data_IF_901747467815
#
_entry.id   IF_901747467815
#
_cell.length_a   1.000
_cell.length_b   1.000
_cell.length_c   1.000
_cell.angle_alpha   90.00
_cell.angle_beta   90.00
_cell.angle_gamma   90.00
#
_symmetry.space_group_name_H-M   'P 1'
#
loop_
_entity.id
_entity.type
_entity.pdbx_description
1 polymer ?
#
# COMPACT_ATOMS: atom_id res chain seq x y z
N UNK A 1 -74.04 14.30 -23.13
CA UNK A 1 -72.83 15.24 -22.98
C UNK A 1 -71.72 14.25 -22.67
N UNK A 2 -70.38 14.94 -23.33
CA UNK A 2 -69.02 14.29 -22.66
C UNK A 2 -68.44 14.75 -22.16
N UNK A 3 -68.02 14.15 -20.64
CA UNK A 3 -67.45 14.50 -19.93
C UNK A 3 -65.94 13.57 -19.90
N UNK A 4 -65.20 14.75 -19.11
CA UNK A 4 -63.48 14.25 -19.01
C UNK A 4 -62.89 14.44 -17.34
N UNK A 5 -63.10 13.27 -16.98
CA UNK A 5 -62.94 13.09 -15.25
C UNK A 5 -61.55 13.80 -15.45
N UNK A 6 -61.28 15.06 -14.03
CA UNK A 6 -60.01 15.36 -13.48
C UNK A 6 -59.46 14.64 -12.69
N UNK A 7 -59.65 13.63 -12.48
CA UNK A 7 -59.17 12.21 -11.41
C UNK A 7 -58.28 11.40 -12.19
N UNK A 8 -59.16 10.67 -13.12
CA UNK A 8 -58.67 9.35 -13.77
C UNK A 8 -58.46 10.00 -15.34
N UNK A 9 -58.66 10.86 -15.72
CA UNK A 9 -58.61 11.61 -16.91
C UNK A 9 -59.36 10.77 -18.23
N UNK A 10 -60.07 10.34 -17.94
CA UNK A 10 -61.34 9.29 -18.58
C UNK A 10 -62.36 10.37 -19.23
N UNK A 11 -62.53 9.91 -20.66
CA UNK A 11 -63.69 10.68 -21.42
C UNK A 11 -65.12 9.29 -20.96
N UNK A 12 -66.12 9.93 -21.02
CA UNK A 12 -67.39 9.13 -21.28
C UNK A 12 -68.10 10.14 -21.48
N UNK A 13 -69.86 9.56 -21.64
CA UNK A 13 -70.90 10.25 -22.02
C UNK A 13 -72.00 10.22 -20.87
N UNK A 14 -72.41 10.90 -20.53
CA UNK A 14 -73.72 10.82 -19.73
C UNK A 14 -74.48 11.92 -19.23
N UNK A 15 -75.90 12.00 -19.13
CA UNK A 15 -76.76 12.77 -18.69
C UNK A 15 -75.87 14.22 -17.75
N UNK A 16 -76.40 15.03 -17.54
CA UNK A 16 -75.93 16.20 -16.50
C UNK A 16 -76.60 15.81 -15.29
N UNK A 17 -77.63 15.25 -15.50
CA UNK A 17 -78.42 14.95 -13.98
C UNK A 17 -77.82 13.77 -13.16
N UNK A 18 -77.04 12.76 -14.16
CA UNK A 18 -76.65 11.04 -13.98
C UNK A 18 -75.34 11.52 -13.68
N UNK A 19 -74.09 12.80 -13.96
CA UNK A 19 -73.51 12.87 -14.25
C UNK A 19 -73.17 13.71 -12.42
N UNK A 20 -73.82 14.36 -11.97
CA UNK A 20 -74.43 14.87 -10.48
C UNK A 20 -74.64 13.54 -9.77
N UNK A 21 -75.32 12.55 -9.96
CA UNK A 21 -75.87 11.68 -8.85
C UNK A 21 -74.57 10.74 -8.69
N UNK A 22 -74.14 10.15 -9.93
CA UNK A 22 -73.51 8.94 -9.71
C UNK A 22 -71.89 9.70 -9.84
N UNK A 23 -71.34 10.45 -10.22
CA UNK A 23 -70.13 11.05 -10.63
C UNK A 23 -69.55 10.42 -12.04
N UNK A 24 -67.85 10.03 -11.78
CA UNK A 24 -67.43 9.38 -12.87
C UNK A 24 -67.42 7.77 -13.22
N UNK A 25 -67.65 7.31 -13.88
CA UNK A 25 -67.93 5.20 -14.18
C UNK A 25 -66.44 4.90 -13.98
N UNK A 26 -65.84 5.51 -14.08
CA UNK A 26 -64.25 5.16 -14.16
C UNK A 26 -63.77 5.12 -12.56
N UNK A 27 -64.15 6.22 -11.97
CA UNK A 27 -63.56 6.30 -10.44
C UNK A 27 -64.36 5.85 -9.33
N UNK A 28 -65.64 5.41 -9.89
CA UNK A 28 -67.11 4.78 -9.00
C UNK A 28 -67.01 2.98 -9.11
N UNK A 29 -65.93 2.76 -9.97
CA UNK A 29 -65.69 1.32 -10.75
C UNK A 29 -66.76 0.55 -11.04
N UNK A 30 -67.80 1.72 -11.80
CA UNK A 30 -68.54 0.79 -12.61
C UNK A 30 -68.35 -0.06 -13.85
N UNK A 31 -67.10 1.28 -14.52
CA UNK A 31 -66.70 0.63 -16.30
C UNK A 31 -65.25 0.46 -15.86
N UNK A 32 -64.32 -0.31 -16.63
CA UNK A 32 -63.30 -0.53 -16.26
C UNK A 32 -62.32 0.38 -18.00
N UNK A 33 -61.19 1.69 -17.68
CA UNK A 33 -60.42 2.15 -17.68
C UNK A 33 -59.10 1.86 -17.64
N UNK A 34 -58.64 1.76 -18.91
CA UNK A 34 -57.01 0.82 -18.91
C UNK A 34 -55.88 2.28 -18.46
N UNK A 35 -55.00 1.70 -17.86
CA UNK A 35 -54.44 2.62 -17.42
C UNK A 35 -54.55 3.11 -15.67
N UNK A 36 -55.94 2.98 -15.91
CA UNK A 36 -56.35 3.31 -13.97
C UNK A 36 -56.87 2.29 -12.92
N UNK A 37 -57.74 1.57 -13.52
CA UNK A 37 -58.82 0.11 -12.45
C UNK A 37 -58.83 -0.82 -13.25
N UNK A 38 -57.60 -1.26 -13.97
CA UNK A 38 -57.25 -2.68 -14.74
C UNK A 38 -56.56 -3.83 -13.78
N UNK A 39 -56.76 -4.94 -14.00
CA UNK A 39 -55.64 -5.91 -13.11
C UNK A 39 -54.77 -5.31 -12.71
N UNK A 40 -54.14 -4.53 -13.58
CA UNK A 40 -52.52 -4.14 -13.59
C UNK A 40 -52.42 -3.37 -12.41
N UNK A 41 -53.04 -2.35 -12.70
CA UNK A 41 -53.63 -1.41 -11.92
C UNK A 41 -53.39 -1.17 -10.04
N UNK A 42 -54.75 -2.06 -10.28
CA UNK A 42 -55.78 -2.14 -8.67
C UNK A 42 -54.97 -3.55 -8.01
N UNK A 43 -54.35 -4.91 -9.07
CA UNK A 43 -53.70 -6.08 -8.21
C UNK A 43 -52.69 -6.98 -9.08
N UNK A 44 -51.52 -5.81 -9.28
CA UNK A 44 -50.28 -6.03 -9.89
C UNK A 44 -49.56 -7.62 -9.44
N UNK A 45 -49.80 -8.08 -8.06
CA UNK A 45 -49.34 -9.11 -7.41
C UNK A 45 -49.98 -10.41 -8.26
N UNK A 46 -51.22 -10.28 -8.69
CA UNK A 46 -51.81 -11.52 -9.55
C UNK A 46 -51.06 -11.84 -10.62
N UNK A 47 -50.19 -10.84 -11.29
CA UNK A 47 -49.12 -10.84 -12.58
C UNK A 47 -48.56 -12.45 -12.46
N UNK A 48 -47.90 -12.41 -11.23
CA UNK A 48 -47.31 -13.63 -10.27
C UNK A 48 -48.28 -15.22 -10.64
N UNK A 49 -49.20 -15.21 -11.03
CA UNK A 49 -50.11 -16.16 -11.19
C UNK A 49 -50.73 -16.39 -13.14
N UNK A 50 -50.39 -15.34 -13.72
CA UNK A 50 -50.59 -15.24 -14.98
C UNK A 50 -50.24 -15.86 -15.70
N UNK A 51 -50.75 -16.69 -16.57
CA UNK A 51 -50.53 -17.42 -17.87
C UNK A 51 -50.74 -17.23 -19.26
N UNK A 52 -51.04 -17.29 -20.29
CA UNK A 52 -51.43 -17.43 -21.94
C UNK A 52 -52.75 -17.26 -21.90
N UNK A 53 -53.15 -16.11 -21.49
CA UNK A 53 -54.55 -15.71 -21.83
C UNK A 53 -54.64 -15.00 -23.37
N UNK A 54 -56.08 -15.13 -23.99
CA UNK A 54 -56.20 -14.10 -25.00
C UNK A 54 -55.87 -12.51 -25.05
N UNK A 55 -55.95 -11.89 -24.47
CA UNK A 55 -55.71 -10.58 -23.80
C UNK A 55 -54.23 -10.34 -22.63
N UNK A 56 -53.51 -9.29 -22.98
CA UNK A 56 -52.67 -8.92 -21.87
C UNK A 56 -53.59 -8.76 -20.56
N UNK A 57 -52.69 -8.73 -19.48
CA UNK A 57 -53.26 -8.34 -18.18
C UNK A 57 -53.51 -7.22 -17.66
N UNK A 58 -53.49 -6.48 -18.66
CA UNK A 58 -53.56 -4.71 -18.15
C UNK A 58 -54.56 -4.52 -19.08
N UNK A 59 -55.45 -5.62 -19.96
CA UNK A 59 -56.63 -5.29 -20.70
C UNK A 59 -57.66 -5.92 -20.02
N UNK A 60 -57.59 -6.75 -18.56
CA UNK A 60 -58.75 -7.09 -18.12
C UNK A 60 -58.83 -6.10 -16.27
N UNK A 61 -60.35 -5.98 -16.35
CA UNK A 61 -60.53 -5.48 -15.35
C UNK A 61 -60.79 -6.36 -14.16
N UNK A 62 -60.56 -6.05 -12.92
CA UNK A 62 -60.85 -6.68 -11.71
C UNK A 62 -61.62 -7.13 -11.48
N UNK A 63 -62.99 -6.84 -11.76
CA UNK A 63 -64.70 -6.96 -11.90
C UNK A 63 -64.96 -7.85 -12.55
N UNK A 64 -63.97 -8.20 -13.79
CA UNK A 64 -64.51 -9.57 -14.49
C UNK A 64 -64.95 -10.51 -14.23
N UNK A 65 -65.68 -10.95 -14.95
CA UNK A 65 -66.23 -12.56 -14.95
C UNK A 65 -65.75 -13.37 -15.83
N UNK A 66 -65.03 -13.32 -16.81
CA UNK A 66 -64.43 -13.98 -17.72
C UNK A 66 -63.61 -14.80 -17.13
N UNK A 67 -63.78 -16.29 -17.41
CA UNK A 67 -62.84 -16.98 -17.22
C UNK A 67 -61.17 -17.51 -17.61
N UNK A 68 -59.88 -17.13 -16.88
CA UNK A 68 -59.15 -17.27 -17.15
C UNK A 68 -58.39 -18.20 -16.51
N UNK A 69 -57.34 -18.59 -17.49
CA UNK A 69 -56.26 -19.37 -17.31
C UNK A 69 -54.94 -18.59 -15.95
N UNK A 70 -55.01 -19.40 -14.86
CA UNK A 70 -54.12 -19.16 -13.85
C UNK A 70 -53.34 -20.14 -13.60
N UNK A 71 -52.11 -20.14 -12.98
CA UNK A 71 -50.92 -21.24 -12.90
C UNK A 71 -50.19 -20.68 -11.38
N UNK A 72 -50.68 -21.70 -10.58
CA UNK A 72 -49.74 -21.73 -8.87
C UNK A 72 -48.61 -21.37 -9.19
N UNK A 73 -47.81 -20.32 -8.86
CA UNK A 73 -46.50 -19.74 -8.45
C UNK A 73 -45.73 -21.01 -7.67
N UNK A 74 -46.37 -21.75 -6.99
CA UNK A 74 -45.83 -22.69 -5.53
C UNK A 74 -45.59 -24.49 -6.17
N UNK A 75 -47.14 -24.64 -6.90
CA UNK A 75 -46.78 -26.26 -7.56
C UNK A 75 -47.04 -26.06 -9.29
N UNK A 76 -46.89 -25.19 -9.71
CA UNK A 76 -46.80 -25.10 -10.92
C UNK A 76 -48.07 -25.45 -11.89
N UNK A 77 -49.43 -25.80 -10.95
CA UNK A 77 -50.66 -26.30 -11.36
C UNK A 77 -51.47 -25.16 -12.41
N UNK A 78 -51.86 -25.60 -13.27
CA UNK A 78 -53.24 -24.27 -13.42
C UNK A 78 -54.08 -25.17 -13.40
N UNK A 79 -54.93 -23.64 -13.25
CA UNK A 79 -56.70 -24.09 -13.10
C UNK A 79 -57.18 -22.64 -13.69
N UNK A 80 -58.54 -22.82 -13.65
CA UNK A 80 -59.63 -21.35 -14.06
C UNK A 80 -60.22 -20.75 -13.08
N UNK A 81 -60.18 -19.64 -13.17
CA UNK A 81 -61.33 -18.77 -12.65
C UNK A 81 -61.22 -17.31 -13.21
N UNK A 82 -62.54 -16.36 -12.54
CA UNK A 82 -62.49 -15.16 -12.75
C UNK A 82 -61.25 -14.48 -12.14
N UNK A 83 -60.83 -13.22 -12.19
CA UNK A 83 -60.55 -12.09 -11.48
C UNK A 83 -60.95 -12.02 -11.13
N UNK A 84 -62.45 -11.47 -10.55
CA UNK A 84 -62.91 -11.47 -9.04
C UNK A 84 -62.91 -12.11 -8.21
N UNK A 85 -63.23 -13.89 -8.79
CA UNK A 85 -62.77 -14.86 -8.04
C UNK A 85 -61.55 -14.91 -7.44
N UNK A 86 -60.00 -15.05 -8.25
CA UNK A 86 -58.93 -14.82 -8.24
C UNK A 86 -58.75 -13.95 -7.40
N UNK A 87 -59.31 -12.23 -7.10
CA UNK A 87 -59.12 -11.94 -5.83
C UNK A 87 -59.59 -11.64 -4.62
N UNK A 88 -60.72 -12.86 -4.83
CA UNK A 88 -61.53 -13.47 -3.59
C UNK A 88 -60.15 -14.58 -3.01
N UNK A 89 -60.27 -15.17 -3.57
CA UNK A 89 -59.08 -16.29 -3.31
C UNK A 89 -57.69 -15.71 -2.78
N UNK A 90 -57.42 -14.31 -3.02
CA UNK A 90 -56.07 -13.89 -2.80
C UNK A 90 -56.42 -13.04 -1.44
N UNK A 91 -57.74 -12.88 -1.27
CA UNK A 91 -57.47 -11.89 -0.33
C UNK A 91 -57.07 -11.91 1.29
N UNK A 92 -56.28 -11.37 1.77
CA UNK A 92 -55.58 -11.87 3.26
C UNK A 92 -56.74 -11.87 4.55
N UNK A 93 -57.67 -10.64 4.16
CA UNK A 93 -58.37 -10.45 5.28
C UNK A 93 -59.73 -11.59 5.42
N UNK A 94 -59.75 -12.53 4.92
CA UNK A 94 -60.85 -13.72 4.49
C UNK A 94 -59.69 -14.87 5.43
N UNK A 95 -60.57 -15.30 6.60
CA UNK A 95 -59.93 -16.82 7.24
C UNK A 95 -60.24 -17.87 5.98
N UNK A 96 -60.89 -18.18 5.30
CA UNK A 96 -61.25 -18.72 4.51
C UNK A 96 -60.70 -18.88 3.19
N UNK A 97 -59.51 -19.55 3.41
CA UNK A 97 -58.64 -18.97 1.97
C UNK A 97 -58.66 -20.21 1.20
N UNK A 98 -59.26 -20.49 -0.05
CA UNK A 98 -59.62 -21.16 -0.67
C UNK A 98 -58.34 -21.42 -1.72
N UNK A 99 -57.05 -21.70 -1.52
CA UNK A 99 -55.66 -21.81 -2.42
C UNK A 99 -56.11 -22.06 -3.94
N UNK A 100 -54.42 -23.09 -4.52
CA UNK A 100 -54.97 -23.44 -5.74
C UNK A 100 -55.75 -24.67 -5.44
N UNK A 101 -56.22 -25.69 -6.33
CA UNK A 101 -55.94 -27.33 -6.58
C UNK A 101 -55.42 -27.65 -5.94
N UNK A 102 -54.26 -27.77 -5.33
CA UNK A 102 -53.14 -28.30 -4.25
C UNK A 102 -53.40 -28.14 -3.12
N UNK A 103 -53.87 -26.88 -2.97
CA UNK A 103 -54.02 -26.38 -1.28
C UNK A 103 -52.64 -25.55 -0.95
N UNK A 104 -51.75 -25.34 -1.66
CA UNK A 104 -50.76 -24.44 -1.23
C UNK A 104 -51.08 -23.26 -0.60
N UNK A 105 -49.86 -22.69 0.22
CA UNK A 105 -50.00 -21.58 1.26
C UNK A 105 -49.63 -20.61 0.80
N UNK A 106 -50.04 -19.99 0.39
CA UNK A 106 -49.60 -19.07 -0.66
C UNK A 106 -49.37 -17.35 0.57
N UNK A 107 -49.91 -17.70 1.56
CA UNK A 107 -49.26 -16.66 2.47
C UNK A 107 -48.01 -16.42 2.68
N UNK A 108 -47.50 -17.84 2.91
CA UNK A 108 -46.34 -18.04 3.16
C UNK A 108 -44.99 -17.90 2.12
N UNK A 109 -45.93 -18.46 1.14
CA UNK A 109 -44.25 -18.50 -0.40
C UNK A 109 -45.00 -17.25 -1.33
N UNK A 110 -46.08 -16.92 -1.30
CA UNK A 110 -46.20 -15.58 -1.87
C UNK A 110 -46.32 -14.17 -1.60
N UNK A 111 -47.29 -14.15 -0.54
CA UNK A 111 -47.50 -12.89 0.20
C UNK A 111 -46.29 -12.39 1.06
N UNK A 112 -46.16 -13.48 2.00
CA UNK A 112 -45.28 -12.89 3.02
C UNK A 112 -44.23 -12.88 2.78
N UNK A 113 -43.47 -13.68 1.42
CA UNK A 113 -42.24 -13.56 0.92
C UNK A 113 -42.32 -12.36 -0.09
N UNK A 114 -43.41 -11.41 -0.47
CA UNK A 114 -43.42 -10.56 -1.49
C UNK A 114 -43.09 -9.49 -0.91
N UNK A 115 -42.09 -8.92 -1.70
CA UNK A 115 -41.24 -7.56 -1.53
C UNK A 115 -42.58 -6.49 -2.06
N UNK A 116 -43.68 -6.68 -2.63
CA UNK A 116 -44.60 -5.81 -2.98
C UNK A 116 -45.24 -5.26 -1.99
N UNK A 117 -45.70 -6.34 -1.06
CA UNK A 117 -46.84 -6.52 -0.07
C UNK A 117 -45.96 -5.75 1.46
N UNK A 118 -44.53 -6.87 1.53
CA UNK A 118 -44.54 -6.39 2.94
C UNK A 118 -43.20 -5.48 3.13
N UNK A 119 -42.80 -4.86 2.04
CA UNK A 119 -41.62 -3.69 2.46
C UNK A 119 -41.77 -2.36 1.10
N UNK A 120 -42.55 -1.60 1.63
CA UNK A 120 -42.72 -0.31 0.99
C UNK A 120 -41.20 0.06 0.57
N UNK A 121 -40.31 0.21 1.64
CA UNK A 121 -38.57 0.47 1.18
C UNK A 121 -37.99 -0.34 0.30
N UNK A 122 -38.05 -1.53 0.08
CA UNK A 122 -37.47 -1.86 -0.96
C UNK A 122 -38.29 -2.01 -2.06
N UNK A 123 -39.82 -1.48 -1.97
CA UNK A 123 -40.38 -1.38 -3.31
C UNK A 123 -39.95 0.32 -4.04
N UNK A 124 -39.10 0.83 -3.03
CA UNK A 124 -39.14 2.22 -3.67
C UNK A 124 -37.72 2.41 -4.08
N UNK A 125 -36.83 1.23 -3.71
CA UNK A 125 -35.19 0.99 -3.67
C UNK A 125 -34.95 0.07 -5.38
N UNK A 126 -36.09 -0.66 -5.53
CA UNK A 126 -36.49 -1.27 -7.12
C UNK A 126 -35.82 -0.56 -8.17
N UNK A 127 -34.63 -0.83 -8.47
CA UNK A 127 -34.18 -0.04 -10.01
C UNK A 127 -34.81 -0.60 -11.20
N UNK A 128 -34.96 -0.01 -11.89
CA UNK A 128 -35.81 0.49 -13.45
C UNK A 128 -35.10 -0.67 -14.23
N UNK A 129 -33.82 -1.15 -14.08
CA UNK A 129 -32.76 -1.97 -14.65
C UNK A 129 -33.20 -3.27 -14.57
N UNK A 130 -33.96 -3.67 -13.67
CA UNK A 130 -34.44 -4.99 -13.31
C UNK A 130 -35.52 -5.34 -14.30
N UNK A 131 -34.99 -6.27 -15.37
CA UNK A 131 -35.95 -6.86 -16.21
C UNK A 131 -37.43 -7.19 -15.86
N UNK A 132 -37.43 -7.43 -14.60
CA UNK A 132 -38.78 -7.78 -14.05
C UNK A 132 -39.70 -6.51 -13.10
N UNK A 133 -41.01 -6.65 -13.17
CA UNK A 133 -41.40 -5.46 -12.20
C UNK A 133 -41.49 -6.10 -10.83
N UNK A 134 -41.35 -5.41 -9.93
CA UNK A 134 -41.22 -5.59 -7.96
C UNK A 134 -42.08 -7.04 -7.76
N UNK A 135 -43.42 -6.40 -8.10
CA UNK A 135 -44.44 -7.39 -7.67
C UNK A 135 -44.15 -8.81 -8.22
N UNK A 136 -43.25 -9.20 -8.93
CA UNK A 136 -43.18 -10.42 -9.50
C UNK A 136 -41.71 -11.10 -9.34
N UNK A 137 -41.18 -10.34 -8.36
CA UNK A 137 -39.99 -10.95 -7.83
C UNK A 137 -40.02 -11.23 -6.26
N UNK A 138 -39.83 -12.70 -6.54
CA UNK A 138 -39.60 -13.49 -4.77
C UNK A 138 -39.03 -13.06 -3.92
N UNK A 139 -39.06 -13.33 -2.78
CA UNK A 139 -38.39 -13.18 -2.05
C UNK A 139 -37.28 -13.92 -1.19
N UNK A 140 -38.16 -15.41 -1.39
CA UNK A 140 -37.37 -16.89 -1.08
C UNK A 140 -35.94 -17.38 -2.64
N UNK A 141 -36.20 -16.35 -3.35
CA UNK A 141 -35.04 -17.09 -4.01
C UNK A 141 -33.71 -16.30 -3.81
N UNK A 142 -32.94 -17.45 -3.11
CA UNK A 142 -31.83 -17.33 -2.34
C UNK A 142 -30.66 -16.37 -3.29
N UNK A 143 -30.57 -16.73 -4.36
CA UNK A 143 -29.50 -16.88 -5.67
C UNK A 143 -29.60 -15.55 -6.16
N UNK A 144 -30.55 -15.38 -7.14
CA UNK A 144 -30.95 -14.27 -8.17
C UNK A 144 -30.36 -12.60 -7.24
N UNK A 145 -29.97 -11.92 -7.93
CA UNK A 145 -29.41 -10.78 -7.70
C UNK A 145 -29.96 -9.52 -8.44
N UNK A 146 -30.72 -8.82 -7.72
CA UNK A 146 -31.45 -7.19 -8.55
C UNK A 146 -30.61 -6.16 -8.37
N UNK A 147 -31.13 -5.31 -8.83
CA UNK A 147 -30.31 -4.17 -8.92
C UNK A 147 -31.56 -3.16 -7.62
N UNK A 148 -30.41 -2.14 -7.13
CA UNK A 148 -31.07 -1.63 -6.01
C UNK A 148 -30.39 0.06 -6.82
N UNK A 149 -31.48 0.52 -5.63
CA UNK A 149 -30.82 2.14 -5.83
C UNK A 149 -31.23 2.69 -4.05
N UNK A 150 -29.76 2.63 -3.75
CA UNK A 150 -29.79 2.72 -2.48
C UNK A 150 -30.51 4.33 -2.00
N UNK A 151 -31.57 4.59 -0.93
CA UNK A 151 -32.17 5.66 -0.39
C UNK A 151 -31.29 6.73 -0.21
N UNK A 152 -29.93 5.98 0.77
CA UNK A 152 -29.66 7.06 1.30
C UNK A 152 -28.06 7.62 0.31
N UNK A 153 -27.23 6.95 -0.19
CA UNK A 153 -26.50 6.98 -1.22
C UNK A 153 -26.39 7.57 -2.80
N UNK A 154 -27.94 6.97 -2.96
CA UNK A 154 -28.44 7.28 -4.32
C UNK A 154 -27.66 6.11 -5.57
N UNK A 155 -26.78 5.35 -4.96
CA UNK A 155 -25.66 4.61 -5.78
C UNK A 155 -26.77 2.99 -6.09
N UNK A 156 -26.77 2.70 -7.63
CA UNK A 156 -26.86 1.29 -7.44
C UNK A 156 -26.08 -0.12 -7.55
N UNK A 157 -26.40 -0.77 -7.07
CA UNK A 157 -25.99 -2.08 -6.70
C UNK A 157 -26.67 -3.61 -6.88
N UNK A 158 -26.08 -4.53 -6.92
CA UNK A 158 -26.46 -5.73 -7.24
C UNK A 158 -26.70 -6.54 -5.68
N UNK A 159 -27.63 -7.20 -5.22
CA UNK A 159 -27.95 -7.59 -3.87
C UNK A 159 -29.34 -8.78 -3.92
N UNK A 160 -29.17 -9.76 -2.93
CA UNK A 160 -29.86 -10.57 -3.43
C UNK A 160 -31.56 -10.10 -2.59
N UNK A 161 -32.69 -10.07 -2.73
CA UNK A 161 -33.43 -9.65 -1.85
C UNK A 161 -33.44 -10.06 -0.42
N UNK A 162 -33.33 -11.32 -0.26
CA UNK A 162 -32.62 -11.90 1.17
C UNK A 162 -32.11 -11.21 2.11
N UNK A 163 -30.67 -10.79 1.34
CA UNK A 163 -29.57 -10.03 2.06
C UNK A 163 -29.83 -8.69 2.07
N UNK A 164 -31.17 -7.94 1.19
CA UNK A 164 -31.34 -6.33 1.19
C UNK A 164 -32.36 -6.48 1.95
N UNK A 165 -33.29 -7.22 2.62
CA UNK A 165 -34.09 -7.75 3.76
C UNK A 165 -33.99 -7.47 5.24
N UNK A 166 -32.61 -8.67 5.36
CA UNK A 166 -32.43 -8.70 6.51
C UNK A 166 -31.17 -7.55 7.10
N UNK A 167 -30.28 -7.20 5.96
CA UNK A 167 -29.28 -6.74 6.36
C UNK A 167 -29.54 -5.25 6.04
N UNK A 168 -30.46 -3.99 6.82
CA UNK A 168 -30.39 -2.69 6.51
C UNK A 168 -29.33 -1.91 5.60
N UNK A 169 -28.02 -2.63 6.40
CA UNK A 169 -27.34 -1.55 5.65
C UNK A 169 -26.11 -2.73 4.42
N UNK A 170 -26.82 -3.31 3.67
CA UNK A 170 -26.43 -3.76 2.46
C UNK A 170 -25.91 -3.21 1.46
N UNK A 171 -25.88 -1.96 1.56
CA UNK A 171 -25.48 -1.11 0.39
C UNK A 171 -23.78 -0.96 0.40
N UNK A 172 -22.43 -1.49 -0.29
CA UNK A 172 -21.78 -1.60 -0.45
C UNK A 172 -20.87 -0.29 -0.53
N UNK A 173 -21.66 0.64 -0.88
CA UNK A 173 -21.05 2.04 -0.87
C UNK A 173 -21.54 2.79 0.23
N UNK A 174 -22.45 2.81 0.97
CA UNK A 174 -22.33 2.90 2.67
C UNK A 174 -21.88 2.31 3.25
N UNK A 175 -21.66 0.94 3.64
CA UNK A 175 -20.48 0.16 3.98
C UNK A 175 -19.27 0.49 3.66
N UNK A 176 -18.85 1.56 3.01
CA UNK A 176 -17.19 1.60 2.63
C UNK A 176 -16.57 0.68 1.80
N UNK A 177 -17.37 -0.32 0.92
CA UNK A 177 -16.80 -1.62 0.83
C UNK A 177 -16.61 -0.97 -1.44
N UNK A 178 -17.03 -0.28 -1.74
CA UNK A 178 -17.05 -0.27 -3.12
C UNK A 178 -17.23 1.66 -3.13
N UNK A 179 -16.02 2.14 -3.72
CA UNK A 179 -15.82 3.70 -4.10
C UNK A 179 -17.49 3.56 -4.82
N UNK A 180 -18.21 4.95 -4.60
CA UNK A 180 -18.67 6.24 -5.23
C UNK A 180 -18.65 7.34 -5.66
N UNK A 181 -18.20 7.81 -6.73
CA UNK A 181 -17.92 9.07 -6.93
C UNK A 181 -19.37 10.02 -6.86
N UNK A 182 -18.90 11.34 -6.22
CA UNK A 182 -19.99 11.89 -5.24
C UNK A 182 -20.45 11.94 -4.05
N UNK A 183 -20.23 10.64 -3.35
CA UNK A 183 -20.42 10.06 -1.96
C UNK A 183 -19.41 9.42 -0.50
N UNK A 184 -18.64 8.68 -1.09
CA UNK A 184 -17.51 8.14 -0.34
C UNK A 184 -16.14 7.85 -0.89
N UNK A 185 -16.13 8.61 -1.88
CA UNK A 185 -14.56 8.65 -2.45
C UNK A 185 -13.72 9.34 -1.43
N UNK A 186 -12.29 8.98 -1.62
CA UNK A 186 -11.62 9.90 -1.26
C UNK A 186 -11.43 11.29 -1.45
N UNK A 187 -11.47 11.92 -2.79
CA UNK A 187 -11.93 12.92 -3.15
C UNK A 187 -13.02 13.71 -3.00
N UNK A 188 -14.10 12.86 -2.42
CA UNK A 188 -15.56 13.15 -1.54
C UNK A 188 -15.45 13.56 -0.13
N UNK A 189 -14.04 12.75 0.42
CA UNK A 189 -13.94 12.79 1.91
C UNK A 189 -13.20 13.80 2.49
N UNK A 190 -12.57 13.75 1.33
CA UNK A 190 -11.08 14.90 1.75
C UNK A 190 -10.37 15.08 0.61
N UNK A 191 -11.68 16.19 0.22
CA UNK A 191 -10.72 17.02 -1.03
C UNK A 191 -9.62 18.04 -1.16
N UNK A 192 -9.25 18.15 0.07
CA UNK A 192 -8.10 18.80 0.18
C UNK A 192 -6.89 18.30 0.42
N UNK A 193 -6.93 17.03 -0.02
CA UNK A 193 -5.77 16.26 0.22
C UNK A 193 -5.40 15.95 -1.59
N UNK A 194 -6.15 15.82 -2.44
CA UNK A 194 -6.73 15.63 -3.75
C UNK A 194 -5.16 16.57 -4.35
N UNK A 195 -4.85 17.81 -4.19
CA UNK A 195 -4.18 18.35 -4.86
C UNK A 195 -2.58 17.92 -4.67
N UNK A 196 -2.14 16.75 -3.65
CA UNK A 196 -1.20 16.34 -3.29
C UNK A 196 -1.26 14.60 -3.56
N UNK A 197 -2.02 14.20 -4.11
CA UNK A 197 -1.95 13.19 -4.77
C UNK A 197 -1.04 13.10 -5.79
N UNK A 198 -0.05 12.34 -5.64
CA UNK A 198 0.86 11.62 -7.10
C UNK A 198 0.07 11.35 -8.05
N UNK A 199 0.85 11.09 -9.10
CA UNK A 199 -0.24 10.87 -10.52
C UNK A 199 0.91 9.28 -10.91
N UNK A 200 1.57 9.10 -9.89
CA UNK A 200 2.58 7.74 -9.85
C UNK A 200 1.58 6.71 -9.68
N UNK A 201 1.01 6.97 -8.43
CA UNK A 201 -0.34 5.95 -7.76
C UNK A 201 -1.10 5.46 -8.77
N UNK A 202 -1.07 4.37 -8.70
CA UNK A 202 -2.15 3.25 -9.73
C UNK A 202 -3.09 3.39 -9.77
N UNK A 203 -3.84 3.60 -8.47
CA UNK A 203 -5.30 4.14 -8.34
C UNK A 203 -5.42 5.41 -8.01
N UNK A 204 -6.64 6.22 -8.98
CA UNK A 204 -7.19 7.33 -8.62
C UNK A 204 -8.07 7.67 -7.20
N UNK A 205 -7.33 9.32 -7.07
CA UNK A 205 -7.99 9.59 -5.41
C UNK A 205 -9.45 9.58 -5.84
N UNK A 206 -10.28 9.77 -6.32
CA UNK A 206 -11.68 9.99 -6.58
C UNK A 206 -12.02 7.92 -7.03
N UNK A 207 -11.45 7.27 -6.74
CA UNK A 207 -12.03 5.81 -7.23
C UNK A 207 -11.17 4.86 -6.14
N UNK A 208 -10.90 5.36 -5.01
CA UNK A 208 -10.77 4.73 -3.72
C UNK A 208 -11.43 5.27 -2.37
N UNK A 209 -12.22 4.02 -1.77
CA UNK A 209 -13.02 4.63 -0.30
C UNK A 209 -11.86 4.97 0.69
N UNK A 210 -12.47 5.18 1.88
CA UNK A 210 -11.03 5.51 3.24
C UNK A 210 -11.03 4.31 3.94
N UNK A 211 -12.05 3.20 4.08
CA UNK A 211 -11.69 1.82 4.43
C UNK A 211 -10.61 1.39 3.79
N UNK A 212 -10.60 0.95 2.26
CA UNK A 212 -10.18 0.24 1.74
C UNK A 212 -8.21 1.13 1.39
N UNK A 213 -8.09 2.49 1.50
CA UNK A 213 -7.21 3.32 1.94
C UNK A 213 -6.27 3.36 2.95
N UNK A 214 -7.13 3.27 4.16
CA UNK A 214 -6.53 3.67 5.33
C UNK A 214 -5.23 3.08 5.70
N UNK A 215 -4.90 1.65 5.56
CA UNK A 215 -3.97 1.25 6.14
C UNK A 215 -2.55 1.39 4.61
N UNK A 216 -3.33 1.29 3.93
CA UNK A 216 -2.07 1.37 2.41
C UNK A 216 -1.30 2.79 2.27
N UNK A 217 0.06 2.51 1.86
CA UNK A 217 0.80 3.54 1.41
C UNK A 217 0.56 3.47 -0.10
N UNK A 218 0.64 5.41 -0.08
CA UNK A 218 0.65 5.87 -1.48
C UNK A 218 1.82 6.83 -1.90
N UNK A 219 1.83 7.27 -3.19
CA UNK A 219 2.64 8.54 -3.18
C UNK A 219 2.35 10.09 -2.98
N UNK A 220 2.91 10.81 -2.10
CA UNK A 220 2.57 12.04 -2.04
C UNK A 220 3.09 13.48 -2.39
N UNK A 221 2.61 13.97 -3.24
CA UNK A 221 3.53 15.19 -3.58
C UNK A 221 3.69 16.48 -2.37
N UNK A 222 5.15 16.74 -1.63
CA UNK A 222 4.83 17.72 -0.79
C UNK A 222 5.18 19.27 -1.87
N UNK A 223 4.25 19.95 -1.27
CA UNK A 223 3.61 21.15 -1.88
C UNK A 223 5.21 22.26 -1.45
N UNK A 224 5.80 21.93 -0.42
CA UNK A 224 6.57 22.91 -0.34
C UNK A 224 8.00 22.47 -0.93
N UNK A 225 8.38 21.02 -1.39
CA UNK A 225 9.39 20.73 -1.56
C UNK A 225 9.65 20.17 -3.18
N UNK A 226 8.26 20.04 -3.58
CA UNK A 226 7.78 19.73 -5.06
C UNK A 226 8.86 17.84 -5.11
N UNK A 227 8.95 16.94 -3.82
CA UNK A 227 9.29 16.03 -3.87
C UNK A 227 8.12 14.91 -3.27
N UNK A 228 8.13 13.70 -4.12
CA UNK A 228 7.15 13.05 -3.96
C UNK A 228 7.79 12.01 -2.65
N UNK A 229 7.03 11.38 -2.00
CA UNK A 229 7.33 10.42 -0.47
C UNK A 229 6.03 9.33 -0.26
N UNK A 230 6.53 8.30 -0.16
CA UNK A 230 5.77 7.35 -0.03
C UNK A 230 5.31 7.35 1.99
N UNK A 231 3.73 7.05 2.33
CA UNK A 231 3.61 7.47 3.30
C UNK A 231 1.43 6.79 3.41
N UNK A 232 1.86 5.99 4.46
CA UNK A 232 0.33 5.95 4.73
C UNK A 232 -1.27 6.49 5.26
N UNK A 233 -2.16 6.37 4.27
CA UNK A 233 -2.74 7.09 4.69
C UNK A 233 -3.16 7.46 6.31
N UNK A 234 -3.60 6.91 6.67
CA UNK A 234 -4.35 7.00 7.88
C UNK A 234 -3.11 7.85 8.68
N UNK A 235 -1.40 7.71 8.71
CA UNK A 235 -0.28 8.59 9.23
C UNK A 235 -0.79 9.95 8.27
N UNK A 236 -1.03 10.25 7.54
CA UNK A 236 -1.36 11.41 6.32
C UNK A 236 -2.47 12.01 7.37
N UNK A 237 -3.55 11.65 7.26
CA UNK A 237 -4.93 12.17 7.75
C UNK A 237 -4.46 12.61 8.96
N UNK A 238 -4.08 11.78 9.95
CA UNK A 238 -3.89 11.70 11.90
C UNK A 238 -3.12 13.12 11.24
N UNK A 239 -1.65 13.58 10.98
CA UNK A 239 -0.45 14.61 11.24
C UNK A 239 -1.40 15.72 10.45
N UNK A 240 -2.07 15.72 9.27
CA UNK A 240 -2.60 16.60 8.36
C UNK A 240 -3.12 17.15 9.30
N UNK A 241 -4.79 16.95 9.76
CA UNK A 241 -5.37 17.58 11.07
C UNK A 241 -4.86 18.25 11.75
N UNK A 242 -3.57 17.44 12.29
CA UNK A 242 -3.31 17.93 13.75
C UNK A 242 -2.27 19.05 13.20
N UNK A 243 -1.89 19.51 11.95
CA UNK A 243 -1.04 20.14 11.79
C UNK A 243 -1.01 21.59 10.55
N UNK A 244 -2.17 21.91 10.81
CA UNK A 244 -3.01 23.43 10.12
C UNK A 244 -2.86 23.25 9.12
N UNK A 245 -3.38 22.14 8.33
CA UNK A 245 -2.75 20.94 7.29
C UNK A 245 -1.64 21.52 5.98
N UNK A 246 -0.36 21.04 6.71
CA UNK A 246 0.18 21.64 5.96
C UNK A 246 1.70 19.70 6.18
N UNK A 247 1.59 19.75 4.60
CA UNK A 247 2.48 18.21 4.40
C UNK A 247 3.83 18.41 4.61
N UNK A 248 4.24 19.70 4.70
CA UNK A 248 5.56 20.02 5.06
C UNK A 248 6.00 19.26 6.19
N UNK A 249 5.06 18.97 7.37
CA UNK A 249 5.14 18.43 8.94
C UNK A 249 5.57 17.01 8.40
N UNK A 250 4.76 16.62 7.21
CA UNK A 250 4.85 14.95 6.95
C UNK A 250 6.07 14.38 6.15
N UNK A 251 6.40 15.75 5.47
CA UNK A 251 7.56 14.92 4.26
C UNK A 251 9.24 14.50 5.09
N UNK A 252 9.39 13.47 5.06
CA UNK A 252 10.66 13.02 5.36
C UNK A 252 11.83 13.91 4.79
N UNK A 253 11.27 14.98 3.48
CA UNK A 253 13.11 15.75 3.31
C UNK A 253 12.51 16.99 3.81
N UNK A 254 11.70 17.61 4.10
CA UNK A 254 11.35 18.77 4.90
C UNK A 254 11.72 18.76 6.04
N UNK A 255 11.50 17.33 6.85
CA UNK A 255 11.68 17.36 8.23
C UNK A 255 13.22 16.74 8.42
N UNK A 256 14.01 16.75 6.80
CA UNK A 256 14.87 16.09 7.20
C UNK A 256 15.45 14.62 8.11
N UNK A 257 14.74 14.07 7.78
CA UNK A 257 14.98 12.48 8.12
C UNK A 257 15.55 11.75 7.03
N UNK A 258 15.47 12.10 5.85
CA UNK A 258 16.20 11.51 4.67
C UNK A 258 16.24 12.93 4.29
N UNK A 259 17.41 13.17 3.08
CA UNK A 259 18.42 14.25 1.91
C UNK A 259 16.97 14.28 1.40
N UNK A 260 17.22 15.21 0.63
CA UNK A 260 16.44 15.80 -0.43
C UNK A 260 17.48 14.95 -1.87
N UNK A 261 17.17 14.22 -2.91
CA UNK A 261 17.88 13.56 -3.85
C UNK A 261 19.36 14.64 -3.97
N UNK A 262 19.86 15.77 -4.43
CA UNK A 262 21.25 16.92 -4.43
C UNK A 262 22.24 16.54 -3.30
N UNK A 263 20.81 16.51 -1.82
CA UNK A 263 22.16 16.01 -0.66
C UNK A 263 22.34 14.99 -0.02
N UNK A 264 22.11 13.68 -0.77
CA UNK A 264 22.01 12.38 -0.53
C UNK A 264 23.55 11.83 -0.76
N UNK A 265 24.30 11.06 -0.07
CA UNK A 265 25.71 10.38 -0.11
C UNK A 265 25.77 9.72 -1.74
N UNK A 266 24.64 9.28 -2.02
CA UNK A 266 24.56 8.92 -3.36
C UNK A 266 24.99 9.46 -4.53
N UNK A 267 23.86 10.71 -4.42
CA UNK A 267 24.16 11.93 -5.48
C UNK A 267 25.69 12.82 -5.68
N UNK A 268 26.22 13.06 -4.26
CA UNK A 268 27.19 13.78 -3.79
C UNK A 268 28.58 12.68 -4.08
N UNK A 269 28.27 11.67 -4.26
CA UNK A 269 29.43 10.97 -4.10
C UNK A 269 29.43 9.56 -5.03
N UNK A 270 28.79 9.40 -5.67
CA UNK A 270 28.11 8.26 -6.47
C UNK A 270 29.40 6.67 -6.61
N UNK A 271 30.23 7.73 -6.47
CA UNK A 271 32.04 5.95 -6.76
C UNK A 271 31.39 5.44 -5.30
N UNK A 272 31.20 6.09 -4.31
CA UNK A 272 30.57 4.75 -3.13
C UNK A 272 29.98 3.96 -3.01
N UNK A 273 28.99 3.96 -4.71
CA UNK A 273 28.05 2.77 -4.74
C UNK A 273 28.23 1.69 -4.85
N UNK A 274 29.84 1.46 -5.55
CA UNK A 274 30.40 0.06 -5.48
C UNK A 274 31.11 -0.18 -4.70
N UNK A 275 31.13 0.64 -3.07
CA UNK A 275 31.39 0.22 -1.88
C UNK A 275 30.35 -0.28 -0.60
N UNK A 276 29.17 0.20 -1.11
CA UNK A 276 27.96 0.41 -0.72
C UNK A 276 27.41 -0.98 -0.57
N UNK A 277 27.12 -1.82 1.00
CA UNK A 277 25.95 -2.77 1.08
C UNK A 277 24.67 -2.60 1.28
N UNK A 278 24.03 -2.61 -0.13
CA UNK A 278 22.85 -2.09 -0.09
C UNK A 278 21.60 -2.74 0.99
N UNK A 279 22.11 -4.28 0.63
CA UNK A 279 21.33 -5.32 1.43
C UNK A 279 21.39 -4.94 3.32
N UNK A 280 22.78 -4.45 3.81
CA UNK A 280 23.07 -3.61 4.98
C UNK A 280 22.64 -2.69 5.35
N UNK A 281 22.69 -1.64 4.55
CA UNK A 281 22.70 -0.38 5.05
C UNK A 281 21.70 0.66 4.32
N UNK A 282 20.74 -0.14 3.80
CA UNK A 282 19.12 0.52 2.85
C UNK A 282 20.23 0.80 1.92
N UNK A 283 19.21 2.05 1.00
CA UNK A 283 19.34 2.63 -0.33
C UNK A 283 20.00 4.00 0.00
N UNK A 284 21.57 4.07 -0.49
CA UNK A 284 22.47 4.47 -0.68
C UNK A 284 22.06 6.56 -0.98
N UNK A 285 20.81 6.87 -1.41
CA UNK A 285 19.63 7.69 -2.07
C UNK A 285 19.19 8.37 -0.46
N UNK A 286 18.81 7.42 0.32
CA UNK A 286 18.24 7.98 1.58
C UNK A 286 19.83 8.45 3.07
N UNK A 287 20.41 8.52 2.75
CA UNK A 287 21.45 8.54 3.67
C UNK A 287 22.44 10.13 3.15
N UNK A 288 22.56 10.76 4.17
CA UNK A 288 22.77 11.77 4.73
C UNK A 288 24.35 11.45 4.25
N UNK A 289 25.24 12.75 3.28
CA UNK A 289 26.50 12.70 2.99
C UNK A 289 27.24 13.30 4.27
N UNK A 290 27.05 13.83 5.28
CA UNK A 290 27.43 14.22 6.11
C UNK A 290 27.21 13.15 7.73
N UNK A 291 26.54 12.57 7.77
CA UNK A 291 26.13 11.58 8.59
C UNK A 291 27.08 10.98 9.38
N UNK A 292 27.52 11.03 10.96
CA UNK A 292 27.81 10.38 11.80
C UNK A 292 28.14 8.53 12.38
N UNK A 293 27.23 8.33 11.01
CA UNK A 293 26.26 6.65 11.63
C UNK A 293 27.99 6.11 11.03
N UNK A 294 28.01 5.26 11.84
CA UNK A 294 28.79 3.81 11.40
C UNK A 294 28.07 2.62 11.46
N UNK A 295 28.87 2.68 9.80
CA UNK A 295 28.47 1.27 8.75
C UNK A 295 29.47 0.59 8.52
N UNK A 296 28.78 -0.34 7.31
CA UNK A 296 29.88 -1.48 6.58
C UNK A 296 29.91 -1.41 5.48
N UNK A 297 31.58 -1.06 5.36
CA UNK A 297 31.54 -1.04 3.68
C UNK A 297 32.45 -2.00 3.09
N UNK A 298 32.41 -2.46 1.58
CA UNK A 298 33.45 -2.91 0.92
C UNK A 298 34.41 -2.27 0.47
N UNK A 299 35.73 -2.33 0.63
CA UNK A 299 36.35 -1.90 0.52
C UNK A 299 36.62 -2.46 -1.62
N UNK A 300 37.04 -1.39 -2.68
CA UNK A 300 37.14 -1.73 -3.89
C UNK A 300 38.53 -2.23 -4.14
N UNK A 301 39.42 -2.16 -3.44
CA UNK A 301 40.95 -2.28 -3.45
C UNK A 301 40.92 -3.77 -3.23
N UNK A 302 40.48 -4.12 -1.80
CA UNK A 302 40.83 -5.44 -1.32
C UNK A 302 40.00 -6.13 -0.91
N UNK A 303 39.14 -5.71 -1.83
CA UNK A 303 37.68 -6.42 -1.07
C UNK A 303 36.82 -6.90 -0.04
N UNK A 304 37.21 -6.50 0.97
CA UNK A 304 37.29 -6.44 2.32
C UNK A 304 36.13 -5.70 3.25
N UNK A 305 35.58 -6.43 3.90
CA UNK A 305 34.28 -5.63 4.86
C UNK A 305 35.36 -4.96 5.80
N UNK A 306 34.56 -3.31 5.95
CA UNK A 306 35.60 -2.71 7.56
C UNK A 306 34.23 -1.65 7.70
N UNK A 307 34.13 -1.67 9.03
CA UNK A 307 33.57 -0.14 9.21
C UNK A 307 34.09 0.83 9.49
N UNK A 308 33.36 2.10 9.13
CA UNK A 308 34.22 3.22 8.88
C UNK A 308 32.61 4.30 8.93
N UNK A 309 32.66 5.63 9.40
CA UNK A 309 31.88 6.49 9.69
C UNK A 309 31.62 7.49 8.15
N UNK A 310 30.11 7.70 7.75
CA UNK A 310 29.46 7.63 6.45
C UNK A 310 30.34 9.14 5.99
N UNK A 311 30.56 10.36 7.24
CA UNK A 311 31.57 11.34 6.92
C UNK A 311 32.84 11.26 6.54
N UNK A 312 33.36 10.07 7.01
CA UNK A 312 34.91 10.04 7.21
C UNK A 312 35.44 9.32 5.75
N UNK A 313 34.15 8.64 5.38
CA UNK A 313 34.31 7.69 3.75
C UNK A 313 33.96 8.68 2.69
N UNK A 314 33.27 9.72 3.25
CA UNK A 314 32.94 10.51 1.86
C UNK A 314 33.68 11.63 1.60
N UNK A 315 34.89 11.82 2.38
CA UNK A 315 35.88 12.65 2.55
C UNK A 315 36.89 12.34 2.47
N UNK A 316 37.27 10.88 2.68
CA UNK A 316 38.68 9.99 2.45
C UNK A 316 38.85 9.00 1.97
N UNK A 317 39.56 9.24 0.65
CA UNK A 317 39.45 7.77 -0.26
C UNK A 317 40.50 6.71 0.22
N UNK A 318 41.44 6.96 1.69
CA UNK A 318 42.10 6.17 2.24
C UNK A 318 41.69 5.52 3.59
N UNK A 319 40.43 5.21 3.49
CA UNK A 319 39.51 4.92 5.12
C UNK A 319 39.67 3.66 5.23
N UNK A 320 40.09 2.87 4.59
CA UNK A 320 39.99 1.33 4.41
C UNK A 320 40.93 0.85 5.32
N UNK A 321 41.26 0.28 6.74
CA UNK A 321 41.75 0.21 7.70
C UNK A 321 43.02 -0.73 7.08
N UNK A 322 42.90 -1.71 6.31
CA UNK A 322 43.60 -3.11 5.98
C UNK A 322 44.70 -2.19 4.67
N UNK A 323 43.61 -1.44 3.50
CA UNK A 323 44.62 -0.72 2.38
C UNK A 323 45.73 0.37 3.04
N UNK A 324 45.48 1.24 4.08
CA UNK A 324 45.55 2.08 5.41
C UNK A 324 47.14 1.57 5.71
N UNK A 325 47.05 0.45 6.07
CA UNK A 325 47.98 -0.86 6.96
C UNK A 325 47.99 -0.34 8.30
N UNK A 326 46.49 0.00 9.28
CA UNK A 326 46.13 0.27 10.39
C UNK A 326 45.97 -0.84 10.40
N UNK A 327 45.36 -1.79 9.92
CA UNK A 327 44.80 -3.33 10.59
C UNK A 327 45.71 -4.70 9.49
N UNK A 328 46.56 -5.15 10.66
CA UNK A 328 47.31 -6.35 9.68
C UNK A 328 46.39 -7.22 9.40
N UNK A 329 46.92 -7.86 8.08
CA UNK A 329 46.47 -8.89 7.53
C UNK A 329 47.84 -9.79 6.81
N UNK A 330 47.78 -11.18 7.81
CA UNK A 330 49.37 -12.03 7.40
C UNK A 330 48.87 -12.22 5.89
N UNK A 331 50.32 -12.30 5.35
CA UNK A 331 50.29 -13.06 3.77
C UNK A 331 49.57 -11.52 2.89
N UNK A 332 49.23 -10.47 3.29
CA UNK A 332 48.85 -9.74 2.44
C UNK A 332 49.79 -7.99 2.61
N UNK A 333 49.56 -7.53 3.67
CA UNK A 333 50.01 -6.30 4.21
C UNK A 333 51.17 -6.31 5.21
N UNK A 334 51.20 -7.46 5.70
CA UNK A 334 52.34 -7.53 6.59
C UNK A 334 53.97 -7.57 6.33
N UNK A 335 54.53 -7.24 6.49
CA UNK A 335 56.50 -6.73 6.53
C UNK A 335 56.52 -8.08 6.10
N UNK A 336 56.30 -9.42 6.01
CA UNK A 336 57.62 -10.22 5.51
C UNK A 336 57.03 -10.25 4.38
N UNK A 337 55.69 -10.35 3.86
CA UNK A 337 54.96 -10.69 2.89
C UNK A 337 55.55 -9.10 1.72
N UNK A 338 55.31 -8.18 2.16
CA UNK A 338 55.39 -6.73 1.21
C UNK A 338 56.71 -6.13 1.26
N UNK A 339 57.63 -6.82 2.31
CA UNK A 339 59.03 -6.21 2.48
C UNK A 339 60.13 -7.84 2.50
N UNK A 340 60.22 -8.83 1.94
CA UNK A 340 60.65 -9.79 1.94
C UNK A 340 62.22 -10.03 2.37
N UNK A 341 63.06 -8.60 1.61
CA UNK A 341 64.07 -8.64 1.83
C UNK A 341 64.84 -8.30 3.39
N UNK A 342 63.53 -7.81 4.17
CA UNK A 342 64.07 -7.30 5.75
C UNK A 342 64.15 -8.55 6.46
N UNK A 343 63.75 -9.61 5.96
CA UNK A 343 63.72 -11.17 6.73
C UNK A 343 65.20 -11.50 7.10
N UNK A 344 66.12 -11.12 5.68
CA UNK A 344 67.61 -11.21 6.05
C UNK A 344 67.83 -10.19 7.15
N UNK A 345 67.45 -9.09 7.64
CA UNK A 345 67.65 -8.31 8.22
C UNK A 345 67.06 -8.12 9.81
N UNK A 346 66.33 -9.21 10.34
CA UNK A 346 65.25 -9.13 11.54
C UNK A 346 66.33 -9.79 12.67
N UNK A 347 66.36 -9.68 13.40
CA UNK A 347 67.00 -9.70 14.47
C UNK A 347 66.18 -11.33 15.24
N UNK A 348 66.84 -12.54 15.72
CA UNK A 348 66.42 -13.10 17.06
C UNK A 348 65.98 -12.45 18.16
N UNK A 349 66.62 -11.47 18.55
CA UNK A 349 66.10 -10.49 19.94
C UNK A 349 65.18 -10.16 19.61
N UNK A 350 64.18 -10.22 18.63
CA UNK A 350 62.97 -9.93 18.82
C UNK A 350 61.75 -10.45 19.50
N UNK A 351 61.42 -9.96 20.07
CA UNK A 351 59.82 -10.79 20.64
C UNK A 351 58.23 -10.68 20.03
N UNK A 352 58.74 -10.23 18.60
CA UNK A 352 57.46 -10.30 17.37
C UNK A 352 58.13 -10.99 16.12
N UNK A 353 57.27 -11.63 15.23
CA UNK A 353 57.88 -11.96 13.58
C UNK A 353 57.02 -10.77 13.15
N UNK A 354 58.26 -10.80 11.98
CA UNK A 354 58.05 -9.90 10.74
C UNK A 354 56.29 -9.70 10.09
N UNK A 355 55.98 -10.93 10.22
CA UNK A 355 54.55 -11.27 9.64
C UNK A 355 53.39 -10.74 10.51
N UNK A 356 53.99 -9.92 11.88
CA UNK A 356 52.64 -9.64 12.67
C UNK A 356 52.94 -8.24 12.71
N UNK A 357 54.32 -7.81 12.20
CA UNK A 357 53.77 -6.11 11.36
C UNK A 357 53.67 -5.65 10.44
N UNK A 358 53.00 -4.01 10.25
CA UNK A 358 52.56 -3.80 9.38
C UNK A 358 53.69 -2.59 9.17
N UNK A 359 54.13 -2.13 7.43
CA UNK A 359 54.90 -0.77 7.47
C UNK A 359 54.91 0.13 7.96
N UNK A 360 53.86 0.84 8.91
CA UNK A 360 53.43 2.16 9.61
C UNK A 360 53.32 1.48 10.90
N UNK A 361 54.07 0.24 11.39
CA UNK A 361 54.29 -0.02 13.12
C UNK A 361 55.52 0.87 13.44
N UNK A 362 54.94 1.18 14.68
CA UNK A 362 55.56 2.28 16.25
C UNK A 362 56.72 1.14 16.67
N UNK A 363 56.86 -0.14 16.22
CA UNK A 363 57.59 -1.37 17.11
C UNK A 363 58.75 -0.79 16.51
N UNK A 364 59.72 -1.12 17.79
CA UNK A 364 61.13 -0.87 18.03
C UNK A 364 61.90 -1.82 18.11
N UNK A 365 62.35 -2.44 16.63
CA UNK A 365 62.79 -3.61 16.36
C UNK A 365 64.46 -3.82 16.30
N UNK A 366 64.95 -4.77 16.63
CA UNK A 366 66.51 -4.91 16.30
C UNK A 366 66.39 -5.81 15.56
N UNK A 367 67.29 -4.98 14.59
CA UNK A 367 67.64 -5.49 13.28
C UNK A 367 69.14 -5.95 13.03
N UNK A 368 69.38 -6.98 12.14
CA UNK A 368 70.78 -7.17 11.77
C UNK A 368 71.36 -6.49 10.83
N UNK A 369 72.38 -5.63 10.36
CA UNK A 369 73.11 -5.21 9.58
C UNK A 369 73.63 -5.77 8.38
N UNK A 370 73.59 -6.12 7.26
CA UNK A 370 73.95 -6.60 6.25
C UNK A 370 75.32 -6.55 5.66
N UNK A 371 75.84 -5.18 6.06
CA UNK A 371 77.19 -4.72 6.12
C UNK A 371 78.19 -4.78 7.06
N UNK A 372 78.21 -4.51 8.26
CA UNK A 372 78.72 -4.78 9.42
C UNK A 372 78.45 -6.22 10.25
N UNK A 373 77.13 -6.86 10.23
CA UNK A 373 76.45 -7.69 10.96
C UNK A 373 76.37 -7.61 12.30
N UNK A 374 76.57 -6.60 12.86
CA UNK A 374 76.01 -6.35 14.24
C UNK A 374 74.55 -5.98 14.37
N UNK A 375 73.88 -6.28 15.35
CA UNK A 375 72.76 -5.66 15.85
C UNK A 375 72.59 -4.38 16.33
N UNK A 376 71.37 -3.60 16.00
CA UNK A 376 71.01 -2.23 16.14
C UNK A 376 68.99 -2.39 16.40
N UNK A 377 69.09 -1.32 17.16
CA UNK A 377 67.80 -0.98 17.00
C UNK A 377 67.01 0.27 16.71
N UNK A 378 65.85 -0.09 15.89
CA UNK A 378 65.17 1.28 14.98
C UNK A 378 63.83 1.16 14.91
N UNK A 379 62.90 1.97 14.99
CA UNK A 379 61.56 1.34 14.61
C UNK A 379 61.25 0.98 13.27
N UNK A 380 60.38 0.25 12.92
CA UNK A 380 59.95 -0.20 11.39
C UNK A 380 59.74 0.71 10.72
N UNK A 381 58.61 1.65 10.89
CA UNK A 381 58.51 2.52 9.92
C UNK A 381 59.73 3.36 9.57
N UNK A 382 60.19 3.84 10.93
CA UNK A 382 61.34 4.80 10.28
C UNK A 382 62.65 4.01 9.34
N UNK A 383 62.81 2.45 9.66
CA UNK A 383 63.71 1.54 8.67
C UNK A 383 63.24 1.65 7.56
N UNK A 384 62.09 1.72 6.59
CA UNK A 384 61.33 1.38 5.33
C UNK A 384 61.84 2.81 4.96
N UNK A 385 62.13 4.06 5.64
CA UNK A 385 62.00 5.37 4.71
C UNK A 385 63.65 5.68 4.93
N UNK A 386 64.39 4.92 5.62
CA UNK A 386 66.01 5.47 5.73
C UNK A 386 67.05 4.47 5.06
N UNK A 387 67.41 4.90 3.79
CA UNK A 387 68.16 3.43 2.98
C UNK A 387 69.40 3.15 3.52
N UNK A 388 69.69 3.82 4.73
CA UNK A 388 71.25 3.50 5.57
C UNK A 388 70.73 3.50 6.79
N UNK A 389 70.29 2.58 7.40
CA UNK A 389 69.64 2.82 9.32
C UNK A 389 70.48 2.44 9.89
N UNK A 390 71.60 1.55 9.65
CA UNK A 390 72.67 0.98 10.55
C UNK A 390 73.53 2.40 11.27
N UNK A 391 73.29 2.43 13.04
CA UNK A 391 73.72 3.57 13.04
C UNK A 391 75.51 3.50 13.11
N UNK A 392 75.87 1.99 13.12
CA UNK A 392 77.61 2.09 13.03
C UNK A 392 78.35 2.37 11.45
N UNK A 393 77.45 1.42 10.17
CA UNK A 393 77.64 2.27 9.27
C UNK A 393 77.89 3.75 8.62
N UNK A 394 76.82 4.27 9.33
CA UNK A 394 76.92 5.81 9.00
C UNK A 394 77.43 6.26 10.00
N UNK A 395 78.62 5.42 10.90
CA UNK A 395 79.58 6.67 11.87
C UNK A 395 78.71 7.24 13.09
N UNK A 396 77.48 7.03 13.57
CA UNK A 396 76.70 7.84 14.11
C UNK A 396 77.05 7.43 15.41
N UNK A 397 77.33 5.94 15.87
CA UNK A 397 77.82 5.22 17.05
C UNK A 397 79.14 4.28 16.70
N UNK A 398 79.91 4.37 17.96
CA UNK A 398 81.06 3.71 17.66
C UNK A 398 80.93 1.96 18.06
N UNK A 399 81.57 1.68 17.56
CA UNK A 399 81.45 -0.40 17.21
C UNK A 399 83.01 -0.57 17.42
N UNK A 400 83.15 -0.91 18.57
CA UNK A 400 84.62 -1.08 18.71
C UNK A 400 84.94 -2.68 17.99
N UNK A 401 86.14 -2.30 17.07
CA UNK A 401 86.81 -3.41 15.91
C UNK A 401 86.29 -3.65 14.70
N UNK A 402 85.60 -2.27 14.55
CA UNK A 402 84.61 -2.08 13.12
C UNK A 402 84.97 -0.50 13.01
N UNK A 403 84.29 0.31 13.55
CA UNK A 403 84.10 2.04 12.89
C UNK A 403 85.27 2.76 14.47
N UNK A 404 85.61 1.99 15.21
CA UNK A 404 86.31 2.65 16.04
C UNK A 404 87.73 3.34 15.52
N UNK A 405 88.24 4.58 16.40
CA UNK A 405 89.57 4.97 15.66
C UNK A 405 90.91 4.13 15.81
N UNK A 406 90.95 3.24 16.74
CA UNK A 406 91.87 1.90 16.79
C UNK A 406 92.02 1.40 15.47
N UNK A 407 90.31 0.26 15.36
CA UNK A 407 90.07 -0.01 14.04
C UNK A 407 90.59 0.75 12.71
N UNK A 408 90.02 2.01 12.62
CA UNK A 408 90.11 2.34 11.12
C UNK A 408 91.35 3.20 11.22
N UNK A 409 92.10 3.74 12.41
CA UNK A 409 93.23 4.24 11.77
C UNK A 409 94.29 3.93 13.00
N UNK A 410 94.88 2.88 13.00
CA UNK A 410 95.20 2.30 13.94
C UNK A 410 96.86 3.10 14.69
N UNK A 411 97.32 3.74 13.65
CA UNK A 411 98.75 4.44 13.40
C UNK A 411 98.18 5.67 14.34
N UNK A 412 97.31 5.86 14.86
CA UNK A 412 97.11 7.30 15.64
C UNK A 412 96.93 6.50 17.40
N UNK A 413 97.01 5.33 17.42
CA UNK A 413 97.46 4.88 18.65
C UNK A 413 98.30 5.12 19.74
N UNK A 414 99.58 5.04 19.02
CA UNK A 414 100.90 5.02 19.32
C UNK A 414 101.16 7.09 19.95
N UNK A 415 100.32 7.54 19.16
CA UNK A 415 99.80 9.03 19.97
C UNK A 415 98.74 9.49 20.35
N UNK A 416 98.11 8.62 21.16
CA UNK A 416 96.68 8.71 22.05
C UNK A 416 97.30 8.84 23.70
N UNK A 417 97.10 10.32 24.39
CA UNK A 417 97.34 10.43 25.64
C UNK A 417 96.92 10.04 26.62
N UNK A 418 97.24 9.27 27.10
CA UNK A 418 97.08 8.11 28.73
C UNK A 418 95.80 9.45 29.40
N UNK A 419 96.18 10.95 29.22
CA UNK A 419 94.73 11.64 29.85
C UNK A 419 93.48 11.43 28.67
N UNK A 420 93.47 10.95 28.26
CA UNK A 420 92.22 10.85 27.13
C UNK A 420 90.77 10.31 28.57
N UNK A 421 89.72 10.94 28.61
CA UNK A 421 88.54 10.29 29.39
C UNK A 421 87.81 8.75 28.76
N UNK A 422 88.27 8.29 27.98
CA UNK A 422 88.21 7.59 26.60
C UNK A 422 88.65 6.26 26.50
N UNK A 423 88.87 5.36 26.24
CA UNK A 423 89.38 4.06 25.89
C UNK A 423 89.21 4.01 24.24
#
# INVERSE_FOLDING_TARGET
ATWKCTECNGEYECSVVKRHQEGCPYCSDKQMLKGFNTLKETHPYLEKFWINNKRLFSNYWHKSFDVLNWKCPCCNIQFQCSPAEMISRTNLENSNFETCPNNCDWNTLVFNNDIFHNSPRLRKEWSKKNNIPVHLALSHIETKKYWWNCSICQGEYLCSIPIRREVIDSCPYCNDEQPLKGYNTLADIHPELSSYWSSKNIQKFDEITLSEAKNKKYIWLCDCCNLEFNEKLSIVLDKFSNNNRELKKICPYCNKKIPKPEESLGYKKPFLKSEWLENINGDIYNIFSNSNDIIEWICRKCHRNFKAKISNRAEDDKCCPYCSNRILIKGINDLATTHPHLIKEWSNLNDRQLSCLTNKSSYKAWWKCSVCSNTYQQVVSSKLISKTSCPYCRKTKVLKGFNDLATTHPWLIKEWSTLNDRD
#
